data_IF_460748127283
#
_entry.id   IF_460748127283
#
_cell.length_a   1.000
_cell.length_b   1.000
_cell.length_c   1.000
_cell.angle_alpha   90.00
_cell.angle_beta   90.00
_cell.angle_gamma   90.00
#
_symmetry.space_group_name_H-M   'P 1'
#
loop_
_entity.id
_entity.type
_entity.pdbx_description
1 polymer ?
#
# COMPACT_ATOMS: atom_id res chain seq x y z
N UNK A 1 15.23 12.16 43.67
CA UNK A 1 14.71 10.73 42.66
C UNK A 1 16.10 10.90 41.93
N UNK A 2 15.56 11.17 40.02
CA UNK A 2 16.23 11.83 39.50
C UNK A 2 17.69 12.64 39.89
N UNK A 3 17.36 13.58 40.38
CA UNK A 3 18.66 14.45 40.86
C UNK A 3 19.47 13.68 41.76
N UNK A 4 19.23 12.21 42.44
CA UNK A 4 19.98 12.14 43.62
C UNK A 4 20.98 11.28 43.45
N UNK A 5 22.36 11.95 43.57
CA UNK A 5 23.71 10.98 42.82
C UNK A 5 23.37 9.64 43.93
N UNK A 6 22.45 9.12 44.76
CA UNK A 6 22.79 8.11 45.70
C UNK A 6 21.83 7.16 44.77
N UNK A 7 21.18 7.97 43.74
CA UNK A 7 20.24 6.39 42.60
C UNK A 7 21.06 6.70 41.42
N UNK A 8 22.04 7.20 41.15
CA UNK A 8 22.19 7.59 39.63
C UNK A 8 22.68 6.01 39.39
N UNK A 9 22.96 4.67 40.12
CA UNK A 9 22.81 3.87 39.73
C UNK A 9 21.80 2.75 38.96
N UNK A 10 20.45 3.82 39.01
CA UNK A 10 19.23 2.85 38.59
C UNK A 10 18.95 4.19 37.90
N UNK A 11 18.90 5.26 38.18
CA UNK A 11 18.36 6.15 37.59
C UNK A 11 18.68 7.49 37.70
N UNK A 12 18.93 8.04 36.19
CA UNK A 12 19.98 9.47 36.11
C UNK A 12 19.75 10.26 35.21
N UNK A 13 19.98 11.41 35.05
CA UNK A 13 19.98 12.39 33.81
C UNK A 13 20.89 11.89 33.08
N UNK A 14 19.99 12.19 31.67
CA UNK A 14 21.09 12.29 30.31
C UNK A 14 21.87 13.22 29.95
N UNK A 15 22.92 13.18 29.41
CA UNK A 15 24.52 14.01 28.91
C UNK A 15 23.75 15.41 28.69
N UNK A 16 22.32 15.48 28.02
CA UNK A 16 22.14 17.15 27.68
C UNK A 16 21.09 17.46 29.02
N UNK A 17 20.75 16.67 29.90
CA UNK A 17 20.29 17.02 31.25
C UNK A 17 18.73 17.81 31.10
N UNK A 18 18.26 16.78 30.15
CA UNK A 18 17.11 17.13 29.45
C UNK A 18 15.97 16.21 29.20
N UNK A 19 16.47 15.22 29.34
CA UNK A 19 15.55 13.25 29.59
C UNK A 19 16.98 13.00 31.04
N UNK A 20 15.64 12.09 31.14
CA UNK A 20 16.61 10.84 32.02
C UNK A 20 15.91 9.33 32.10
N UNK A 21 17.07 8.79 32.50
CA UNK A 21 17.24 7.26 31.81
C UNK A 21 17.32 6.52 33.05
N UNK A 22 16.16 5.35 32.38
CA UNK A 22 16.49 4.61 33.87
C UNK A 22 16.87 2.72 33.22
N UNK A 23 18.24 2.77 33.74
CA UNK A 23 19.11 1.94 33.56
C UNK A 23 18.61 0.50 33.68
N UNK A 24 18.53 0.03 35.21
CA UNK A 24 17.70 -1.37 35.22
C UNK A 24 16.25 -1.00 35.49
N UNK A 25 15.18 -1.46 35.22
CA UNK A 25 14.48 -1.23 35.60
C UNK A 25 13.47 -2.58 36.49
N UNK A 26 14.45 -3.21 36.82
CA UNK A 26 14.05 -4.70 37.81
C UNK A 26 14.56 -3.76 38.96
N UNK A 27 16.05 -3.48 39.53
CA UNK A 27 16.28 -2.27 40.47
C UNK A 27 15.41 -1.32 40.90
N UNK A 28 15.12 -0.66 40.04
CA UNK A 28 14.32 0.61 40.33
C UNK A 28 12.61 0.40 40.35
N UNK A 29 12.48 -1.26 40.08
CA UNK A 29 11.01 -1.29 40.71
C UNK A 29 11.13 -2.11 42.23
N UNK A 30 12.44 -2.56 42.39
CA UNK A 30 12.51 -2.97 44.13
C UNK A 30 13.15 -2.41 44.89
N UNK A 31 13.89 -1.41 44.28
CA UNK A 31 14.65 -0.66 45.37
C UNK A 31 13.81 0.96 45.78
N UNK A 32 13.58 1.70 44.13
CA UNK A 32 13.50 2.93 44.27
C UNK A 32 11.89 3.27 44.19
N UNK A 33 10.79 2.40 43.64
CA UNK A 33 9.67 2.66 43.66
C UNK A 33 8.85 2.98 44.68
N UNK A 34 9.23 1.59 45.74
CA UNK A 34 8.84 1.61 47.14
C UNK A 34 9.21 2.47 48.04
N UNK A 35 10.24 3.61 47.90
CA UNK A 35 10.95 4.37 48.49
C UNK A 35 10.20 5.44 48.17
N UNK A 36 9.57 5.96 46.89
CA UNK A 36 9.05 7.07 46.23
C UNK A 36 7.47 6.89 46.13
N UNK A 37 6.64 5.87 45.70
CA UNK A 37 5.74 5.49 45.22
C UNK A 37 5.06 4.81 46.18
N UNK A 38 3.53 4.38 46.14
CA UNK A 38 2.81 3.18 47.31
C UNK A 38 3.09 2.30 45.94
N UNK A 39 3.83 1.67 45.37
CA UNK A 39 3.83 0.27 44.48
C UNK A 39 5.13 0.37 43.68
N UNK A 40 5.27 -1.05 43.34
CA UNK A 40 6.58 -1.67 42.95
C UNK A 40 6.57 -2.26 40.99
N UNK A 41 5.76 -1.46 40.54
CA UNK A 41 5.33 -1.84 39.79
C UNK A 41 5.93 -1.07 38.84
N UNK A 42 6.91 -1.33 37.66
CA UNK A 42 7.29 -0.30 36.76
C UNK A 42 6.40 0.14 35.56
N UNK A 43 5.73 -0.68 35.14
CA UNK A 43 4.22 0.06 34.46
C UNK A 43 3.49 1.18 34.69
N UNK A 44 3.14 1.05 36.16
CA UNK A 44 2.41 2.00 36.59
C UNK A 44 3.43 3.10 37.04
N UNK A 45 4.51 3.25 37.02
CA UNK A 45 5.52 4.53 36.84
C UNK A 45 5.75 5.11 35.40
N UNK A 46 5.60 3.84 34.46
CA UNK A 46 5.55 4.41 33.33
C UNK A 46 4.19 5.50 32.29
N UNK A 47 3.05 4.55 33.24
CA UNK A 47 1.78 5.08 33.04
C UNK A 47 1.49 6.44 33.65
N UNK A 48 1.91 7.04 34.60
CA UNK A 48 2.11 8.18 35.50
C UNK A 48 2.93 8.93 34.31
N UNK A 49 4.27 8.52 33.86
CA UNK A 49 4.92 9.30 32.90
C UNK A 49 4.14 9.69 31.64
N UNK A 50 3.55 8.75 31.49
CA UNK A 50 2.31 9.27 29.89
C UNK A 50 1.44 10.29 30.26
N UNK A 51 0.88 10.13 31.62
CA UNK A 51 -0.14 10.92 31.93
C UNK A 51 0.02 12.48 32.40
N UNK A 52 1.61 12.31 32.45
CA UNK A 52 2.04 13.97 32.55
C UNK A 52 2.64 14.06 31.20
N UNK A 53 2.68 13.37 30.16
CA UNK A 53 2.94 14.04 28.77
C UNK A 53 4.80 13.66 28.40
N UNK A 54 4.93 12.81 29.02
CA UNK A 54 6.59 12.68 29.08
C UNK A 54 6.43 11.45 27.70
N UNK A 55 7.29 11.33 27.00
CA UNK A 55 7.55 10.55 25.52
C UNK A 55 9.11 9.62 25.73
N UNK A 56 8.73 8.42 25.31
CA UNK A 56 9.89 8.15 25.01
C UNK A 56 11.14 8.14 24.01
N UNK A 57 12.11 8.65 24.38
CA UNK A 57 13.02 8.93 22.99
C UNK A 57 13.65 7.88 22.40
N UNK A 58 13.90 7.01 23.30
CA UNK A 58 14.83 5.50 22.76
C UNK A 58 13.85 4.49 22.64
N UNK A 59 14.29 3.95 21.40
CA UNK A 59 14.01 2.58 21.60
C UNK A 59 14.18 1.48 22.50
N UNK A 60 15.82 1.42 22.31
CA UNK A 60 16.25 0.26 22.72
C UNK A 60 16.91 0.70 24.61
N UNK A 61 16.55 2.18 24.80
CA UNK A 61 16.58 2.48 25.95
C UNK A 61 15.16 2.73 26.63
N UNK A 62 15.54 2.70 28.27
CA UNK A 62 14.07 3.32 29.24
C UNK A 62 14.58 5.19 29.20
N UNK A 63 15.01 5.67 28.14
CA UNK A 63 15.13 7.35 28.07
C UNK A 63 13.60 7.91 28.10
N UNK A 64 13.50 9.17 29.02
CA UNK A 64 12.41 9.95 29.06
C UNK A 64 12.04 11.06 28.29
N UNK A 65 12.10 12.30 27.85
CA UNK A 65 11.94 13.43 28.22
C UNK A 65 11.01 14.26 27.94
N UNK A 66 10.33 15.27 28.56
CA UNK A 66 9.63 16.30 28.58
C UNK A 66 10.42 17.49 28.23
N UNK A 67 9.46 18.72 27.81
CA UNK A 67 9.81 19.87 27.39
C UNK A 67 9.97 21.11 28.74
N UNK A 68 9.12 20.01 29.32
CA UNK A 68 9.47 21.22 31.05
C UNK A 68 9.69 20.48 32.39
N UNK A 69 10.74 19.58 31.76
CA UNK A 69 11.21 18.46 33.05
C UNK A 69 12.72 18.79 32.31
N UNK A 70 13.68 19.77 32.80
CA UNK A 70 14.72 19.73 32.95
C UNK A 70 15.79 19.88 34.24
N UNK A 71 17.07 19.09 34.13
CA UNK A 71 17.66 19.00 35.31
C UNK A 71 18.19 20.68 36.23
N UNK A 72 17.79 20.68 37.61
CA UNK A 72 17.99 22.63 37.97
C UNK A 72 17.04 23.29 37.72
N UNK A 73 15.91 23.50 36.73
CA UNK A 73 15.01 23.76 36.25
C UNK A 73 13.79 23.59 37.11
N UNK A 74 13.74 23.85 38.79
CA UNK A 74 12.59 23.21 38.84
C UNK A 74 10.93 24.38 38.82
N UNK A 75 11.39 25.67 38.75
CA UNK A 75 10.34 26.73 38.17
C UNK A 75 9.42 25.90 36.67
N UNK A 76 10.05 24.90 36.32
CA UNK A 76 9.31 24.64 35.10
C UNK A 76 8.39 23.69 35.40
N UNK A 77 8.42 22.98 36.64
CA UNK A 77 7.65 21.43 36.76
C UNK A 77 6.24 21.92 37.16
N UNK A 78 5.46 23.12 37.49
CA UNK A 78 4.17 23.71 37.32
C UNK A 78 3.68 23.48 35.51
N UNK A 79 4.46 23.59 34.96
CA UNK A 79 3.65 23.43 33.40
C UNK A 79 3.47 21.97 33.46
N UNK A 80 3.84 21.31 33.94
CA UNK A 80 3.98 19.81 33.80
C UNK A 80 1.95 19.85 34.37
N UNK A 81 1.23 19.52 33.57
CA UNK A 81 0.06 19.41 33.88
C UNK A 81 -0.32 17.84 33.30
N UNK A 82 -1.55 17.55 34.47
CA UNK A 82 -2.26 15.89 34.57
C UNK A 82 -2.71 15.98 33.19
N UNK A 83 -2.04 15.66 31.91
CA UNK A 83 -3.86 15.10 31.01
C UNK A 83 -4.92 14.15 31.78
N UNK A 84 -6.06 15.85 31.36
CA UNK A 84 -7.14 14.83 31.88
C UNK A 84 -7.71 14.00 30.70
N UNK A 85 -7.67 12.53 31.43
CA UNK A 85 -8.79 11.65 30.34
C UNK A 85 -9.91 12.30 30.07
N UNK A 86 -10.56 12.53 28.51
CA UNK A 86 -11.83 12.67 28.10
C UNK A 86 -12.84 11.49 28.79
N UNK A 87 -13.57 11.52 29.38
CA UNK A 87 -14.29 10.55 29.76
C UNK A 87 -15.20 9.62 28.51
N UNK A 88 -14.46 8.79 28.16
CA UNK A 88 -14.77 7.57 26.80
C UNK A 88 -13.65 7.68 25.96
N UNK A 89 -12.83 8.06 25.87
CA UNK A 89 -11.63 7.41 25.07
C UNK A 89 -10.60 6.91 25.81
N UNK A 90 -10.54 5.46 25.74
CA UNK A 90 -9.09 4.67 25.89
C UNK A 90 -7.94 5.29 25.19
N UNK A 91 -6.50 5.84 26.11
CA UNK A 91 -6.15 6.66 25.49
C UNK A 91 -4.75 5.71 24.89
N UNK A 92 -5.06 5.17 23.89
CA UNK A 92 -4.34 4.39 22.50
C UNK A 92 -4.17 5.27 21.26
N UNK A 93 -4.49 6.63 21.36
CA UNK A 93 -5.31 7.62 20.50
C UNK A 93 -3.74 7.61 19.41
N UNK A 94 -2.75 9.05 20.16
CA UNK A 94 -2.23 9.36 18.99
C UNK A 94 -1.26 8.72 18.24
N UNK A 95 -0.15 7.38 18.70
CA UNK A 95 0.50 6.45 18.26
C UNK A 95 -0.41 5.89 17.74
N UNK A 96 -1.37 5.79 17.95
CA UNK A 96 -2.19 4.60 17.31
C UNK A 96 -3.09 4.72 15.95
N UNK A 97 -3.68 6.05 15.70
CA UNK A 97 -4.13 6.95 15.07
C UNK A 97 -2.80 7.01 13.60
N UNK A 98 -1.86 7.23 14.22
CA UNK A 98 -0.49 7.28 13.15
C UNK A 98 -0.27 6.25 12.64
N UNK A 99 -0.40 5.03 13.40
CA UNK A 99 0.05 3.88 13.00
C UNK A 99 -1.26 2.98 11.98
N UNK A 100 -2.57 3.21 12.29
CA UNK A 100 -3.84 3.49 11.59
C UNK A 100 -3.60 3.91 10.35
N UNK A 101 -3.20 5.67 10.44
CA UNK A 101 -3.15 6.02 9.08
C UNK A 101 -2.03 5.75 7.88
N UNK A 102 -0.71 5.17 8.82
CA UNK A 102 -0.05 4.48 7.81
C UNK A 102 0.40 3.55 7.34
N UNK A 103 -0.29 2.60 7.70
CA UNK A 103 -1.16 1.24 7.60
C UNK A 103 -2.42 1.79 6.45
N UNK A 104 -3.60 2.48 6.65
CA UNK A 104 -4.03 2.56 5.41
C UNK A 104 -3.60 3.28 4.25
N UNK A 105 -2.53 3.95 4.40
CA UNK A 105 -1.59 4.08 2.64
C UNK A 105 -0.37 3.67 2.42
N UNK A 106 0.14 2.27 3.28
CA UNK A 106 0.54 1.03 2.84
C UNK A 106 -0.58 -0.22 2.13
N UNK A 107 -1.63 0.24 2.72
CA UNK A 107 -2.99 -0.33 1.72
C UNK A 107 -3.28 -0.33 0.33
N UNK A 108 -3.19 1.56 0.47
CA UNK A 108 -3.61 1.92 -0.97
C UNK A 108 -2.21 1.96 -1.70
N UNK A 109 -1.25 2.28 -1.57
CA UNK A 109 0.26 1.66 -2.36
C UNK A 109 0.48 0.22 -3.08
N UNK A 110 -0.33 -0.83 -1.81
CA UNK A 110 0.03 -2.06 -2.36
C UNK A 110 -1.38 -2.45 -3.32
N UNK A 111 -2.39 -1.96 -3.46
CA UNK A 111 -3.50 -2.08 -4.18
C UNK A 111 -3.23 -1.39 -5.26
N UNK A 112 -2.74 -0.36 -5.93
CA UNK A 112 -2.05 0.43 -6.63
C UNK A 112 -0.61 -0.15 -7.48
N UNK A 113 0.42 -0.62 -6.41
CA UNK A 113 1.30 -1.35 -7.24
C UNK A 113 0.61 -2.97 -7.95
N UNK A 114 -0.76 -3.38 -7.05
CA UNK A 114 -1.30 -4.52 -7.77
C UNK A 114 -1.70 -4.35 -8.92
N UNK A 115 -2.32 -3.33 -9.55
CA UNK A 115 -2.74 -3.02 -10.42
C UNK A 115 -1.80 -2.86 -11.71
N UNK A 116 -0.94 -1.84 -11.01
CA UNK A 116 -0.03 -1.77 -11.87
C UNK A 116 0.59 -3.30 -12.73
N UNK A 117 1.09 -3.79 -11.55
CA UNK A 117 2.01 -5.33 -11.72
C UNK A 117 1.11 -6.19 -13.00
N UNK A 118 -0.76 -6.26 -12.66
CA UNK A 118 -1.77 -6.89 -13.50
C UNK A 118 -1.60 -5.99 -15.26
N UNK A 119 -1.30 -4.80 -15.24
CA UNK A 119 -1.31 -4.30 -16.44
C UNK A 119 -0.51 -4.75 -17.31
N UNK A 120 1.20 -4.15 -16.64
CA UNK A 120 2.83 -4.85 -16.97
C UNK A 120 2.24 -6.53 -17.22
N UNK A 121 1.99 -7.15 -16.60
CA UNK A 121 1.75 -8.68 -17.17
C UNK A 121 0.54 -8.94 -18.19
N UNK A 122 -0.22 -7.98 -18.33
CA UNK A 122 -1.47 -7.93 -19.86
C UNK A 122 -0.17 -7.40 -21.11
N UNK A 123 0.27 -6.06 -20.94
CA UNK A 123 1.54 -6.16 -22.33
C UNK A 123 2.68 -7.39 -22.28
N UNK A 124 3.08 -7.74 -21.31
CA UNK A 124 3.97 -8.87 -21.67
C UNK A 124 3.34 -10.08 -22.25
N UNK A 125 2.46 -10.19 -22.06
CA UNK A 125 1.46 -11.42 -22.78
C UNK A 125 1.31 -10.83 -23.97
N UNK A 126 0.67 -9.34 -24.30
CA UNK A 126 0.71 -9.15 -25.63
C UNK A 126 2.01 -8.71 -26.57
N UNK A 127 3.22 -8.76 -25.70
CA UNK A 127 4.31 -8.53 -26.83
C UNK A 127 4.85 -9.93 -26.74
N UNK A 128 4.56 -10.82 -25.97
CA UNK A 128 4.98 -11.95 -26.75
C UNK A 128 4.18 -12.77 -27.96
N UNK A 129 3.08 -12.22 -27.71
CA UNK A 129 1.98 -12.80 -29.50
C UNK A 129 2.28 -12.11 -30.16
N UNK A 130 2.86 -10.84 -29.92
CA UNK A 130 3.11 -10.12 -31.46
C UNK A 130 4.77 -10.84 -31.79
N UNK A 131 5.60 -11.05 -30.72
CA UNK A 131 6.91 -11.76 -31.15
C UNK A 131 7.03 -13.22 -31.78
N UNK A 132 5.59 -13.92 -31.17
CA UNK A 132 6.02 -15.50 -31.68
C UNK A 132 6.09 -15.89 -33.01
N UNK A 133 5.00 -14.75 -33.72
CA UNK A 133 4.80 -14.59 -35.46
C UNK A 133 6.46 -14.54 -36.09
N UNK A 134 7.16 -13.22 -35.84
CA UNK A 134 8.41 -13.13 -37.02
C UNK A 134 9.33 -13.98 -36.39
N UNK A 135 9.10 -14.60 -34.40
CA UNK A 135 9.55 -15.67 -34.05
C UNK A 135 10.13 -16.83 -34.76
N UNK A 136 8.43 -17.69 -34.77
CA UNK A 136 8.50 -18.45 -35.46
C UNK A 136 8.75 -18.86 -37.37
N UNK A 137 8.71 -17.56 -37.97
CA UNK A 137 8.78 -17.28 -39.09
C UNK A 137 10.36 -17.48 -39.44
N UNK A 138 10.87 -16.69 -38.47
CA UNK A 138 12.87 -16.67 -38.67
C UNK A 138 12.60 -18.51 -38.20
N UNK A 139 12.33 -18.88 -37.31
CA UNK A 139 12.77 -20.26 -37.13
C UNK A 139 12.41 -21.13 -38.43
N UNK A 140 11.45 -21.21 -38.70
CA UNK A 140 11.28 -21.79 -40.13
C UNK A 140 12.04 -21.30 -41.25
N UNK A 141 12.68 -19.91 -41.59
CA UNK A 141 13.45 -20.01 -42.38
C UNK A 141 15.05 -20.24 -42.32
N UNK A 142 15.24 -20.04 -41.03
CA UNK A 142 16.35 -20.93 -40.67
C UNK A 142 16.38 -22.55 -40.78
N UNK A 143 15.37 -23.01 -40.97
CA UNK A 143 15.05 -24.44 -40.85
C UNK A 143 15.12 -24.90 -42.82
N UNK A 144 14.52 -23.68 -43.38
CA UNK A 144 14.96 -23.93 -45.09
C UNK A 144 16.18 -23.41 -45.55
N UNK A 145 17.12 -22.40 -44.79
CA UNK A 145 18.45 -22.69 -45.30
C UNK A 145 19.27 -23.93 -45.03
N UNK A 146 18.86 -24.06 -43.55
CA UNK A 146 19.48 -25.37 -43.29
C UNK A 146 19.45 -26.88 -43.85
N UNK A 147 18.11 -27.01 -44.23
CA UNK A 147 17.46 -28.18 -44.83
C UNK A 147 16.44 -27.80 -46.14
N UNK A 148 17.11 -27.44 -47.56
CA UNK A 148 15.80 -26.97 -47.86
C UNK A 148 14.66 -28.29 -47.96
N UNK A 149 14.77 -29.31 -48.55
CA UNK A 149 14.37 -30.84 -48.08
C UNK A 149 13.29 -30.66 -47.42
N UNK A 150 13.18 -29.96 -46.22
CA UNK A 150 12.50 -30.19 -44.58
C UNK A 150 10.81 -29.95 -45.05
N UNK A 151 10.50 -29.10 -45.40
CA UNK A 151 9.51 -28.38 -45.64
C UNK A 151 8.36 -29.42 -46.43
N UNK A 152 8.85 -29.99 -47.71
CA UNK A 152 8.51 -30.88 -48.47
C UNK A 152 7.69 -32.31 -48.16
N UNK A 153 8.64 -32.84 -46.97
CA UNK A 153 8.67 -33.84 -45.98
C UNK A 153 7.70 -33.48 -45.23
N UNK A 154 7.62 -32.13 -44.48
CA UNK A 154 6.59 -31.94 -43.29
C UNK A 154 5.39 -32.16 -44.19
N UNK A 155 5.40 -31.61 -45.24
CA UNK A 155 3.95 -31.03 -45.81
C UNK A 155 3.13 -32.67 -46.30
N UNK A 156 4.37 -33.37 -46.64
CA UNK A 156 3.92 -34.86 -47.20
C UNK A 156 3.45 -35.93 -45.64
N UNK A 157 3.92 -35.32 -45.02
CA UNK A 157 3.77 -36.15 -43.70
C UNK A 157 1.97 -35.71 -42.88
N UNK A 158 2.10 -34.48 -42.97
CA UNK A 158 0.49 -33.84 -43.39
C UNK A 158 0.06 -34.09 -44.14
N UNK A 159 -0.05 -34.29 -45.10
CA UNK A 159 -1.00 -34.82 -46.14
C UNK A 159 -1.41 -36.32 -45.64
N UNK A 160 -0.48 -36.86 -44.98
CA UNK A 160 -0.55 -38.25 -44.40
C UNK A 160 -2.03 -38.10 -43.42
N UNK A 161 -1.45 -37.63 -42.81
CA UNK A 161 -2.22 -37.36 -41.51
C UNK A 161 -3.41 -36.95 -41.58
N UNK A 162 -3.79 -36.10 -42.52
CA UNK A 162 -5.23 -35.61 -42.71
C UNK A 162 -5.87 -36.89 -43.96
N UNK A 163 -5.55 -37.66 -44.67
CA UNK A 163 -6.11 -38.64 -45.23
C UNK A 163 -6.45 -39.81 -44.51
N UNK A 164 -5.96 -39.93 -43.13
CA UNK A 164 -6.37 -40.69 -41.95
C UNK A 164 -7.57 -41.34 -41.30
N UNK A 165 -8.23 -39.49 -41.65
CA UNK A 165 -9.77 -39.87 -40.79
C UNK A 165 -10.68 -39.11 -42.28
N UNK A 166 -11.01 -40.19 -42.88
CA UNK A 166 -12.07 -39.87 -44.12
C UNK A 166 -13.07 -41.29 -44.34
N UNK A 167 -14.03 -41.57 -43.72
CA UNK A 167 -14.96 -42.53 -44.03
C UNK A 167 -16.59 -41.89 -42.98
N UNK A 168 -17.77 -41.70 -43.02
CA UNK A 168 -18.15 -42.69 -44.19
C UNK A 168 -19.16 -42.33 -45.36
N UNK A 169 -19.92 -43.00 -46.42
CA UNK A 169 -20.76 -42.87 -47.27
C UNK A 169 -22.18 -42.28 -47.28
N UNK A 170 -22.78 -42.22 -48.32
CA UNK A 170 -23.92 -41.06 -48.50
C UNK A 170 -25.37 -41.58 -48.52
N UNK A 171 -26.63 -40.48 -48.77
CA UNK A 171 -27.91 -40.77 -48.89
C UNK A 171 -28.83 -40.72 -48.38
N UNK A 172 -29.88 -39.51 -47.46
CA UNK A 172 -30.67 -39.31 -48.42
C UNK A 172 -31.60 -38.03 -47.94
N UNK A 173 -32.13 -37.72 -48.62
CA UNK A 173 -33.16 -36.21 -48.05
C UNK A 173 -33.86 -36.90 -48.70
N UNK A 174 -35.50 -35.91 -47.83
CA UNK A 174 -36.12 -34.54 -48.98
C UNK A 174 -36.37 -33.23 -47.93
N UNK A 175 -36.68 -31.99 -48.01
CA UNK A 175 -36.72 -30.36 -47.72
C UNK A 175 -38.15 -30.78 -47.45
N UNK A 176 -38.49 -28.95 -47.29
CA UNK A 176 -38.80 -28.56 -47.34
C UNK A 176 -38.62 -27.08 -46.48
N UNK A 177 -38.74 -25.91 -47.21
CA UNK A 177 -38.67 -24.49 -46.80
C UNK A 177 -40.05 -23.71 -45.74
N UNK A 178 -39.38 -23.18 -44.71
CA UNK A 178 -40.58 -21.94 -44.75
C UNK A 178 -39.96 -21.05 -43.44
N UNK A 179 -39.45 -19.97 -43.50
CA UNK A 179 -39.70 -18.83 -42.51
C UNK A 179 -39.31 -19.08 -40.99
N UNK A 180 -38.42 -18.14 -40.44
CA UNK A 180 -38.62 -16.89 -39.98
C UNK A 180 -39.89 -16.47 -38.75
N UNK A 181 -38.97 -16.60 -37.08
CA UNK A 181 -39.19 -16.00 -36.63
C UNK A 181 -38.24 -15.61 -35.39
N UNK A 182 -37.60 -14.50 -34.98
CA UNK A 182 -37.17 -14.34 -33.98
C UNK A 182 -36.83 -13.54 -32.91
N UNK A 183 -37.09 -13.28 -31.73
CA UNK A 183 -37.09 -12.39 -30.86
C UNK A 183 -38.08 -11.57 -30.59
N UNK A 184 -38.63 -11.22 -29.47
CA UNK A 184 -38.30 -10.73 -28.17
C UNK A 184 -39.13 -11.17 -26.85
N UNK A 185 -38.46 -11.06 -25.85
CA UNK A 185 -38.80 -10.12 -24.61
C UNK A 185 -38.00 -10.08 -23.24
N UNK A 186 -37.51 -9.02 -23.08
CA UNK A 186 -36.92 -8.85 -21.61
C UNK A 186 -38.02 -7.93 -21.10
N UNK A 187 -37.66 -8.28 -19.70
CA UNK A 187 -38.93 -7.60 -18.71
C UNK A 187 -37.68 -6.58 -18.12
N UNK A 188 -38.24 -5.07 -17.81
CA UNK A 188 -37.48 -4.42 -16.72
C UNK A 188 -38.73 -3.06 -16.89
N UNK A 189 -39.35 -2.91 -16.07
CA UNK A 189 -40.40 -2.11 -16.03
C UNK A 189 -40.46 -0.42 -16.03
N UNK A 190 -41.38 0.39 -16.39
CA UNK A 190 -41.65 1.68 -16.22
C UNK A 190 -41.14 2.68 -15.38
N UNK A 191 -40.78 3.77 -15.83
CA UNK A 191 -41.67 4.93 -15.56
C UNK A 191 -40.07 5.96 -16.43
N UNK A 192 -40.60 7.43 -16.76
CA UNK A 192 -41.83 8.45 -16.62
C UNK A 192 -41.35 9.52 -17.76
N UNK A 193 -41.91 10.21 -18.36
CA UNK A 193 -41.91 11.18 -19.34
C UNK A 193 -40.89 12.68 -19.10
N UNK A 194 -40.97 13.36 -20.60
CA UNK A 194 -40.92 14.26 -21.04
C UNK A 194 -39.15 14.65 -21.52
N UNK A 195 -38.93 14.90 -22.93
CA UNK A 195 -39.97 15.79 -24.07
C UNK A 195 -38.90 17.35 -24.45
N UNK A 196 -38.91 16.81 -25.65
CA UNK A 196 -38.14 18.46 -26.40
C UNK A 196 -37.00 18.32 -26.73
N UNK A 197 -36.65 18.33 -28.19
CA UNK A 197 -35.94 18.87 -28.68
C UNK A 197 -34.53 19.25 -29.22
N UNK A 198 -33.99 18.41 -30.30
CA UNK A 198 -33.41 19.14 -31.42
C UNK A 198 -31.85 19.69 -31.34
N UNK A 199 -31.45 19.47 -32.23
CA UNK A 199 -30.26 19.93 -33.29
C UNK A 199 -28.77 19.89 -32.81
N UNK A 200 -27.99 19.48 -34.00
CA UNK A 200 -26.63 20.66 -34.06
C UNK A 200 -25.46 20.30 -33.68
N UNK A 201 -24.11 19.74 -33.66
CA UNK A 201 -23.34 20.56 -34.56
C UNK A 201 -22.96 21.34 -33.99
N UNK A 202 -21.34 21.62 -33.43
CA UNK A 202 -20.19 21.51 -34.02
C UNK A 202 -19.29 21.20 -33.06
N UNK A 203 -17.88 21.09 -33.52
CA UNK A 203 -16.57 21.23 -33.35
C UNK A 203 -15.86 22.69 -32.42
N UNK A 204 -15.18 22.55 -31.65
CA UNK A 204 -14.13 23.29 -31.23
C UNK A 204 -13.12 23.30 -30.42
N UNK A 205 -12.00 23.21 -30.56
CA UNK A 205 -10.44 22.75 -29.69
C UNK A 205 -10.39 24.10 -28.74
N UNK A 206 -9.68 23.57 -28.10
CA UNK A 206 -8.54 24.03 -26.53
C UNK A 206 -9.51 24.38 -25.54
N UNK A 207 -8.50 23.92 -24.41
CA UNK A 207 -7.91 24.38 -23.59
C UNK A 207 -6.61 23.66 -23.03
N UNK A 208 -5.39 24.28 -22.87
CA UNK A 208 -4.08 23.32 -22.19
C UNK A 208 -4.35 23.60 -21.09
N UNK A 209 -4.31 22.45 -19.69
CA UNK A 209 -3.62 23.20 -18.37
C UNK A 209 -2.77 21.78 -17.92
N UNK A 210 -1.52 22.88 -17.80
CA UNK A 210 -0.47 22.31 -17.25
C UNK A 210 -0.36 22.22 -15.90
N UNK A 211 0.07 21.17 -14.89
CA UNK A 211 -0.22 21.30 -13.68
C UNK A 211 0.81 22.00 -12.93
N UNK A 212 0.97 22.60 -11.74
CA UNK A 212 1.95 22.82 -11.41
C UNK A 212 2.31 22.23 -10.51
N UNK A 213 3.06 21.44 -9.78
CA UNK A 213 3.84 20.81 -8.65
C UNK A 213 4.73 21.77 -7.84
N UNK A 214 4.23 22.01 -7.25
CA UNK A 214 5.43 23.15 -6.34
C UNK A 214 6.50 22.10 -5.24
N UNK A 215 7.58 22.59 -4.99
CA UNK A 215 8.76 22.70 -4.45
C UNK A 215 9.76 21.63 -5.16
N UNK A 216 10.77 22.66 -5.91
CA UNK A 216 12.17 22.35 -5.57
C UNK A 216 12.97 23.55 -6.04
N UNK A 217 13.39 24.71 -5.04
CA UNK A 217 14.17 25.67 -5.24
C UNK A 217 14.70 25.89 -3.31
N UNK A 218 15.59 25.12 -3.51
CA UNK A 218 16.72 25.34 -2.03
C UNK A 218 18.06 25.92 -2.50
N UNK A 219 18.38 27.51 -2.62
CA UNK A 219 18.95 28.03 -3.32
C UNK A 219 19.07 29.36 -2.72
N UNK A 220 20.27 30.15 -1.97
CA UNK A 220 20.79 31.51 -1.70
C UNK A 220 20.48 31.94 -0.17
N UNK A 221 21.37 31.18 1.10
CA UNK A 221 23.04 31.96 0.43
C UNK A 221 22.80 33.48 0.16
N UNK A 222 23.33 34.63 0.86
CA UNK A 222 23.95 35.45 0.90
C UNK A 222 24.19 36.15 2.13
N UNK A 223 25.42 36.98 2.38
CA UNK A 223 25.67 37.69 3.81
C UNK A 223 25.54 38.27 4.77
#
# INVERSE_FOLDING_TARGET
MVSDPATDAVVRWGVASNTFLVLDPAAFSDYLLPSYFKHRNFASFVRQLNTYGFRKVDTDRWEFAHESFLCGQAQLLPLIVRKKKKAGCRELGEEGEEVRGTIKAVQRLREEQRGMDEELQAMDRRLRAAESRPGQMMAFLAKLADDPGVVLRAMLAKKEEMAGKGSPAPVEAPGKRRRIAGAEAVAAGRGDFGGVAGGDAVELAQSRGAVPFPFSVLGQVFY
#
